data_IF_100132972338
#
_entry.id   IF_100132972338
#
_cell.length_a   1.000
_cell.length_b   1.000
_cell.length_c   1.000
_cell.angle_alpha   90.00
_cell.angle_beta   90.00
_cell.angle_gamma   90.00
#
_symmetry.space_group_name_H-M   'P 1'
#
loop_
_entity.id
_entity.type
_entity.pdbx_description
1 polymer ?
#
# COMPACT_ATOMS: atom_id res chain seq x y z
N UNK A 1 4.77 -24.18 -12.72
CA UNK A 1 3.59 -23.71 -12.93
C UNK A 1 3.82 -22.49 -12.24
N UNK A 2 4.13 -21.06 -13.18
CA UNK A 2 4.41 -19.72 -11.99
C UNK A 2 3.01 -19.08 -12.09
N UNK A 3 2.62 -18.52 -10.87
CA UNK A 3 1.53 -17.35 -10.44
C UNK A 3 1.69 -15.88 -11.48
N UNK A 4 1.05 -15.35 -12.02
CA UNK A 4 1.01 -13.97 -12.45
C UNK A 4 1.11 -13.29 -11.55
N UNK A 5 2.05 -12.57 -11.98
CA UNK A 5 2.84 -11.14 -10.95
C UNK A 5 1.79 -10.14 -10.70
N UNK A 6 0.76 -10.06 -11.46
CA UNK A 6 -0.61 -9.12 -11.37
C UNK A 6 -1.38 -9.70 -10.58
N UNK A 7 -2.01 -10.77 -11.04
CA UNK A 7 -3.42 -11.32 -10.59
C UNK A 7 -3.00 -12.94 -9.14
N UNK A 8 -2.12 -13.39 -9.31
CA UNK A 8 -2.15 -14.56 -8.81
C UNK A 8 -2.08 -15.39 -9.22
N UNK A 9 -2.85 -15.45 -10.17
CA UNK A 9 -3.98 -16.51 -11.08
C UNK A 9 -2.95 -17.99 -11.37
N UNK A 10 -2.49 -18.90 -12.20
CA UNK A 10 -1.30 -19.71 -12.90
C UNK A 10 -1.05 -18.85 -14.27
N UNK A 11 -0.32 -18.41 -14.75
CA UNK A 11 -0.02 -17.87 -15.85
C UNK A 11 1.01 -18.88 -16.54
N UNK A 12 1.11 -19.99 -16.45
CA UNK A 12 2.14 -21.00 -17.24
C UNK A 12 3.46 -20.42 -16.65
N UNK A 13 4.51 -20.17 -18.01
CA UNK A 13 5.84 -20.15 -17.36
C UNK A 13 6.42 -18.68 -17.97
N UNK A 14 5.42 -17.69 -18.54
CA UNK A 14 4.79 -16.29 -18.65
C UNK A 14 5.19 -15.14 -17.62
N UNK A 15 4.89 -16.06 -16.50
CA UNK A 15 4.92 -14.37 -15.52
C UNK A 15 3.74 -13.61 -15.41
N UNK A 16 3.22 -13.55 -16.47
CA UNK A 16 2.27 -12.53 -16.77
C UNK A 16 1.06 -13.17 -17.96
N UNK A 17 -0.11 -12.62 -17.32
CA UNK A 17 -0.97 -13.24 -18.39
C UNK A 17 -1.33 -11.90 -19.25
N UNK A 18 -1.56 -11.82 -20.84
CA UNK A 18 -1.50 -10.55 -21.84
C UNK A 18 -2.52 -9.72 -21.22
N UNK A 19 -4.37 -10.14 -20.87
CA UNK A 19 -5.00 -9.80 -20.36
C UNK A 19 -4.37 -8.69 -18.86
N UNK A 20 -3.58 -9.29 -18.51
CA UNK A 20 -3.12 -8.66 -16.74
C UNK A 20 -2.13 -7.61 -17.60
N UNK A 21 -1.73 -8.05 -18.40
CA UNK A 21 -0.23 -6.84 -19.08
C UNK A 21 -0.97 -5.41 -19.73
N UNK A 22 -2.02 -5.94 -20.42
CA UNK A 22 -2.73 -5.11 -21.20
C UNK A 22 -3.87 -3.81 -20.48
N UNK A 23 -4.20 -4.40 -19.29
CA UNK A 23 -5.02 -3.69 -17.92
C UNK A 23 -4.11 -2.81 -17.43
N UNK A 24 -2.92 -2.86 -17.04
CA UNK A 24 -1.66 -2.17 -16.02
C UNK A 24 -1.16 -1.33 -17.20
N UNK A 25 -0.29 -1.99 -17.54
CA UNK A 25 0.54 -1.45 -18.81
C UNK A 25 0.11 -0.61 -20.20
N UNK A 26 -1.34 -1.40 -20.75
CA UNK A 26 -1.51 -1.12 -21.81
C UNK A 26 -1.31 -1.61 -23.21
N UNK A 27 -0.40 -2.57 -22.90
CA UNK A 27 0.59 -3.35 -23.53
C UNK A 27 0.33 -4.85 -23.29
N UNK A 28 0.43 -5.53 -24.75
CA UNK A 28 0.01 -7.22 -24.37
C UNK A 28 1.25 -7.60 -23.40
N UNK A 29 2.50 -7.32 -23.81
CA UNK A 29 3.52 -8.01 -23.19
C UNK A 29 3.94 -6.81 -21.83
N UNK A 30 4.65 -7.47 -20.18
CA UNK A 30 4.65 -6.36 -19.74
C UNK A 30 6.48 -5.94 -20.15
N UNK A 31 6.36 -4.74 -19.43
CA UNK A 31 7.55 -4.00 -19.73
C UNK A 31 9.07 -4.63 -19.62
N UNK A 32 9.85 -4.12 -20.60
CA UNK A 32 11.35 -5.32 -19.39
C UNK A 32 12.01 -4.12 -18.63
N UNK A 33 12.42 -5.01 -17.73
CA UNK A 33 13.36 -4.26 -16.55
C UNK A 33 14.49 -4.68 -17.10
N UNK A 34 15.36 -3.71 -17.67
CA UNK A 34 17.09 -4.11 -18.12
C UNK A 34 17.98 -3.46 -17.15
N UNK A 35 17.57 -3.35 -15.94
CA UNK A 35 18.49 -2.90 -14.69
C UNK A 35 18.45 -4.40 -13.52
N UNK A 36 19.59 -4.10 -12.82
CA UNK A 36 19.52 -5.05 -11.76
C UNK A 36 18.79 -4.27 -10.66
N UNK A 37 18.74 -5.31 -9.49
CA UNK A 37 18.44 -5.18 -8.08
C UNK A 37 19.52 -3.63 -7.38
N UNK A 38 20.80 -4.07 -7.52
CA UNK A 38 21.76 -2.85 -7.14
C UNK A 38 21.81 -1.50 -7.62
N UNK A 39 21.81 -1.69 -9.32
CA UNK A 39 21.68 -0.58 -9.56
C UNK A 39 20.59 0.38 -9.39
N UNK A 40 19.66 -0.28 -9.40
CA UNK A 40 17.95 0.22 -8.93
C UNK A 40 17.93 1.17 -7.72
N UNK A 41 18.76 0.30 -6.92
CA UNK A 41 18.77 0.88 -5.50
C UNK A 41 19.89 2.05 -5.27
N UNK A 42 21.10 2.15 -6.13
CA UNK A 42 22.06 3.04 -6.21
C UNK A 42 21.20 4.55 -6.77
N UNK A 43 20.46 4.29 -8.15
CA UNK A 43 19.88 5.41 -8.61
C UNK A 43 18.52 6.05 -7.61
N UNK A 44 18.05 4.90 -7.15
CA UNK A 44 17.21 5.72 -5.68
C UNK A 44 17.46 6.32 -4.98
N UNK A 45 18.84 5.53 -4.10
CA UNK A 45 19.88 6.13 -3.00
C UNK A 45 20.05 7.93 -3.43
N UNK A 46 21.11 8.10 -4.82
CA UNK A 46 21.18 8.94 -5.16
C UNK A 46 19.85 10.37 -5.61
N UNK A 47 18.71 9.51 -5.39
CA UNK A 47 17.52 10.41 -5.82
C UNK A 47 16.81 10.90 -4.73
N UNK A 48 17.29 10.47 -3.47
CA UNK A 48 16.77 10.45 -2.08
C UNK A 48 17.76 11.76 -1.46
N UNK A 49 19.41 11.53 -1.48
CA UNK A 49 20.22 12.80 -1.18
C UNK A 49 20.50 13.97 -2.35
N UNK A 50 20.11 13.91 -3.05
CA UNK A 50 19.81 15.18 -3.81
C UNK A 50 18.53 16.14 -2.97
N UNK A 51 17.58 15.56 -2.49
CA UNK A 51 16.02 15.94 -1.82
C UNK A 51 16.11 16.34 -0.12
N UNK A 52 17.51 16.22 0.93
CA UNK A 52 17.56 16.38 1.73
C UNK A 52 17.05 14.57 2.55
N UNK A 53 18.30 14.36 2.92
CA UNK A 53 18.50 13.03 3.68
C UNK A 53 17.52 12.87 5.23
N UNK A 54 16.45 12.27 4.58
CA UNK A 54 15.48 11.60 5.86
C UNK A 54 15.90 9.45 6.12
N UNK A 55 17.15 9.63 6.76
CA UNK A 55 16.63 8.49 7.38
C UNK A 55 15.76 7.65 7.42
N UNK A 56 15.40 6.58 6.67
CA UNK A 56 14.65 5.21 6.99
C UNK A 56 13.06 5.94 6.07
N UNK A 57 13.45 6.34 4.70
CA UNK A 57 12.77 6.51 3.90
C UNK A 57 13.05 5.20 2.81
N UNK A 58 11.91 4.47 2.59
CA UNK A 58 12.35 3.24 1.63
C UNK A 58 12.89 4.21 -0.19
N UNK A 59 14.01 3.44 -0.55
CA UNK A 59 14.37 3.57 -1.60
C UNK A 59 13.34 3.48 -2.59
N UNK A 60 12.99 4.60 -3.68
CA UNK A 60 11.89 4.52 -4.95
C UNK A 60 12.40 5.67 -5.94
N UNK A 61 12.18 5.12 -7.24
CA UNK A 61 12.32 5.22 -8.56
C UNK A 61 11.01 5.99 -9.11
N UNK A 62 10.82 6.96 -9.70
CA UNK A 62 9.97 7.50 -10.46
C UNK A 62 10.00 6.81 -11.85
N UNK A 63 9.49 6.47 -12.52
CA UNK A 63 9.68 5.91 -13.92
C UNK A 63 8.30 6.16 -14.68
N UNK A 64 8.95 6.20 -16.30
CA UNK A 64 7.64 5.92 -17.13
C UNK A 64 7.48 4.72 -17.75
N UNK A 65 6.83 5.00 -19.21
CA UNK A 65 6.73 3.37 -19.92
C UNK A 65 7.24 4.15 -21.35
N UNK A 66 8.04 3.57 -22.00
CA UNK A 66 8.40 4.12 -22.91
C UNK A 66 8.11 2.94 -24.11
N UNK A 67 7.37 3.34 -25.18
CA UNK A 67 7.69 2.48 -26.41
C UNK A 67 8.56 2.82 -27.27
N UNK A 68 9.40 1.70 -28.00
CA UNK A 68 10.41 1.86 -28.55
C UNK A 68 9.68 0.43 -29.79
N UNK A 69 9.78 0.41 -30.89
CA UNK A 69 9.98 -0.44 -32.39
C UNK A 69 9.36 -1.82 -31.57
N UNK A 70 8.56 -2.14 -31.08
CA UNK A 70 8.03 -3.57 -30.32
C UNK A 70 7.96 -3.73 -29.31
N UNK A 71 8.98 -2.90 -28.60
CA UNK A 71 9.59 -3.23 -26.95
C UNK A 71 9.01 -1.98 -26.35
N UNK A 72 8.34 -2.82 -25.01
CA UNK A 72 7.97 -1.30 -24.12
C UNK A 72 9.24 -1.92 -22.74
N UNK A 73 9.80 -0.30 -22.45
CA UNK A 73 10.77 -0.20 -21.72
C UNK A 73 10.23 0.64 -20.19
N UNK A 74 10.44 0.36 -19.20
CA UNK A 74 10.82 1.18 -17.45
C UNK A 74 11.49 2.21 -17.98
N UNK A 75 11.40 3.82 -18.16
CA UNK A 75 12.68 4.76 -18.24
C UNK A 75 12.33 5.37 -16.57
N UNK A 76 13.50 5.65 -16.12
CA UNK A 76 13.71 6.38 -15.13
C UNK A 76 13.74 7.67 -15.18
N UNK A 77 12.83 8.59 -14.43
CA UNK A 77 11.68 9.78 -14.97
C UNK A 77 11.89 10.45 -13.54
N UNK A 78 12.69 11.95 -13.90
CA UNK A 78 12.29 12.53 -12.67
C UNK A 78 10.96 12.62 -11.84
N UNK A 79 10.90 13.67 -11.38
CA UNK A 79 8.99 13.78 -10.65
C UNK A 79 7.96 13.76 -11.46
N UNK A 80 7.95 13.41 -12.90
CA UNK A 80 7.18 12.99 -13.95
C UNK A 80 6.60 11.79 -14.19
N UNK A 81 7.08 10.43 -14.02
CA UNK A 81 6.65 9.77 -13.91
C UNK A 81 5.26 9.05 -13.35
N UNK A 82 4.87 7.90 -14.34
CA UNK A 82 3.27 7.45 -14.07
C UNK A 82 3.50 6.58 -13.35
N UNK A 83 4.48 5.90 -12.24
CA UNK A 83 5.27 4.60 -11.82
C UNK A 83 5.72 4.75 -10.86
N UNK A 84 6.08 4.37 -9.40
CA UNK A 84 7.07 4.40 -8.30
C UNK A 84 7.42 2.96 -8.63
N UNK A 85 8.81 3.02 -8.73
CA UNK A 85 9.34 1.43 -8.64
C UNK A 85 9.97 1.61 -7.04
N UNK A 86 9.70 0.38 -6.89
CA UNK A 86 10.43 -0.13 -4.99
C UNK A 86 11.20 -0.80 -5.45
N UNK A 87 12.79 -0.79 -5.29
CA UNK A 87 13.70 -2.34 -5.81
C UNK A 87 13.91 -2.58 -4.08
N UNK A 88 13.93 -4.71 -4.22
CA UNK A 88 14.18 -4.98 -2.95
C UNK A 88 15.39 -4.52 -2.08
N UNK A 89 15.06 -4.46 -0.81
CA UNK A 89 16.25 -4.14 0.42
C UNK A 89 16.74 -4.99 0.59
N UNK A 90 18.11 -5.64 0.81
CA UNK A 90 18.69 -6.40 1.76
C UNK A 90 18.23 -6.71 3.05
N UNK A 91 18.43 -5.85 4.10
CA UNK A 91 17.75 -5.58 5.05
C UNK A 91 16.49 -6.35 5.37
N UNK A 92 15.25 -6.43 4.55
CA UNK A 92 13.92 -6.69 4.62
C UNK A 92 13.73 -7.79 3.45
N UNK A 93 14.12 -9.01 3.45
CA UNK A 93 13.66 -9.92 2.54
C UNK A 93 12.21 -9.92 1.97
N UNK A 94 11.96 -10.19 0.86
CA UNK A 94 10.74 -10.21 0.20
C UNK A 94 9.76 -8.92 0.85
N UNK A 95 10.44 -7.67 1.08
CA UNK A 95 9.78 -6.37 0.79
C UNK A 95 8.50 -6.29 -0.26
N UNK A 96 9.22 -6.32 -1.46
CA UNK A 96 8.42 -6.50 -2.67
C UNK A 96 7.50 -6.88 -2.58
N UNK A 97 7.39 -8.32 -2.60
CA UNK A 97 6.25 -9.40 -2.61
C UNK A 97 5.29 -8.71 -1.00
N UNK A 98 6.01 -8.86 0.08
CA UNK A 98 4.94 -8.32 1.00
C UNK A 98 4.01 -7.00 1.09
N UNK A 99 4.75 -5.94 0.20
CA UNK A 99 4.10 -4.82 0.02
C UNK A 99 2.76 -5.11 -1.07
N UNK A 100 3.15 -6.21 -2.24
CA UNK A 100 2.49 -6.37 -3.45
C UNK A 100 0.93 -6.93 -2.62
N UNK A 101 1.15 -8.16 -1.78
CA UNK A 101 0.24 -9.44 -1.65
C UNK A 101 -0.74 -8.33 -0.11
N UNK A 102 0.30 -7.43 0.37
CA UNK A 102 -0.79 -6.70 1.73
C UNK A 102 -1.50 -5.93 0.62
N UNK A 103 -1.77 -5.11 -0.54
CA UNK A 103 -2.36 -4.09 -1.51
C UNK A 103 -3.06 -5.34 -2.17
N UNK A 104 -2.67 -6.43 -2.60
CA UNK A 104 -3.71 -7.35 -2.67
C UNK A 104 -4.67 -7.75 -1.78
N UNK A 105 -4.21 -8.19 -1.17
CA UNK A 105 -5.26 -8.40 0.54
C UNK A 105 -6.21 -7.02 0.85
N UNK A 106 -5.88 -5.85 0.42
CA UNK A 106 -6.18 -4.43 0.79
C UNK A 106 -7.74 -4.47 -0.18
N UNK A 107 -7.59 -4.97 -1.62
CA UNK A 107 -8.32 -5.14 -2.40
C UNK A 107 -9.37 -6.41 -2.44
N UNK A 108 -8.76 -7.18 -1.94
CA UNK A 108 -9.85 -8.25 -1.10
C UNK A 108 -11.30 -8.10 -0.62
N UNK A 109 -10.51 -7.17 0.48
CA UNK A 109 -11.68 -6.15 1.45
C UNK A 109 -12.22 -5.25 0.93
N UNK A 110 -12.15 -4.98 -0.68
CA UNK A 110 -12.95 -3.63 -1.26
C UNK A 110 -12.61 -2.19 -0.87
N UNK A 111 -11.00 -2.45 0.18
CA UNK A 111 -10.64 -0.94 -0.07
C UNK A 111 -10.09 -0.55 -1.27
N UNK A 112 -10.03 0.59 -1.81
CA UNK A 112 -9.55 1.20 -3.04
C UNK A 112 -8.48 1.20 -2.99
N UNK A 113 -7.28 0.84 -3.86
CA UNK A 113 -5.69 0.80 -3.64
C UNK A 113 -5.88 1.14 -5.15
N UNK A 114 -3.77 2.05 -4.74
CA UNK A 114 -3.83 2.41 -6.16
C UNK A 114 -3.20 1.16 -7.16
N UNK A 115 -3.10 0.84 -8.66
CA UNK A 115 -2.63 -0.22 -9.48
C UNK A 115 -1.27 -0.39 -8.81
N UNK A 116 -1.05 -1.64 -8.78
CA UNK A 116 0.18 -1.98 -8.31
C UNK A 116 0.47 -3.62 -8.70
N UNK A 117 2.13 -4.31 -9.12
CA UNK A 117 2.08 -4.93 -9.76
C UNK A 117 3.79 -5.52 -9.27
N UNK A 118 4.41 -6.91 -9.21
CA UNK A 118 5.58 -7.47 -9.47
C UNK A 118 6.36 -7.19 -10.74
N UNK A 119 7.77 -6.76 -10.73
CA UNK A 119 8.25 -6.93 -11.93
C UNK A 119 9.78 -7.87 -11.38
N UNK A 120 10.20 -8.32 -12.68
CA UNK A 120 11.61 -9.01 -12.30
C UNK A 120 12.98 -8.06 -12.61
N UNK A 121 13.54 -7.92 -12.01
CA UNK A 121 15.17 -7.23 -12.68
C UNK A 121 16.12 -8.58 -13.12
N UNK A 122 17.16 -7.90 -13.57
CA UNK A 122 17.86 -8.70 -14.36
C UNK A 122 18.54 -10.24 -13.51
N UNK A 123 18.55 -9.45 -12.53
CA UNK A 123 19.75 -10.37 -11.29
C UNK A 123 18.48 -11.46 -10.90
N UNK A 124 17.18 -11.58 -11.06
CA UNK A 124 16.33 -12.36 -10.57
C UNK A 124 15.45 -11.72 -9.32
N UNK A 125 16.06 -10.65 -9.11
CA UNK A 125 15.45 -9.95 -7.67
C UNK A 125 13.70 -9.94 -8.23
N UNK A 126 12.73 -9.53 -7.19
CA UNK A 126 11.65 -8.91 -7.26
C UNK A 126 11.51 -7.47 -7.61
N UNK A 127 10.97 -6.50 -7.27
CA UNK A 127 10.81 -5.36 -7.31
C UNK A 127 9.28 -5.04 -7.65
N UNK A 128 8.67 -4.05 -6.89
CA UNK A 128 7.13 -3.42 -6.62
C UNK A 128 7.49 -2.41 -7.52
N UNK A 129 6.35 -2.08 -7.95
CA UNK A 129 5.56 -1.27 -8.96
C UNK A 129 4.36 -0.82 -9.13
N UNK A 130 3.72 0.80 -8.50
CA UNK A 130 3.15 1.17 -8.11
C UNK A 130 2.79 2.09 -9.44
N UNK A 131 1.35 2.22 -9.91
CA UNK A 131 0.59 2.95 -10.92
C UNK A 131 0.33 4.29 -9.93
N UNK A 132 0.91 5.50 -10.54
CA UNK A 132 -0.05 6.56 -9.64
C UNK A 132 -1.00 7.07 -10.10
N UNK A 133 -2.17 7.71 -9.02
CA UNK A 133 -3.60 8.10 -9.18
C UNK A 133 -3.27 9.33 -9.87
N UNK A 134 -2.11 10.00 -9.05
CA UNK A 134 -2.22 11.51 -8.92
C UNK A 134 -1.96 11.98 -10.49
N UNK A 135 -1.53 11.10 -11.44
CA UNK A 135 -1.34 10.68 -13.06
C UNK A 135 -2.14 10.73 -13.96
N UNK A 136 -3.21 11.28 -14.48
CA UNK A 136 -3.67 10.79 -15.30
C UNK A 136 -4.04 11.62 -17.11
N UNK A 137 -3.87 10.72 -18.20
CA UNK A 137 -3.81 11.23 -19.34
C UNK A 137 -2.54 12.44 -19.35
N UNK A 138 -1.21 12.17 -18.61
CA UNK A 138 -0.08 13.18 -18.71
C UNK A 138 -0.36 14.27 -17.94
N UNK A 139 -1.22 14.53 -17.20
CA UNK A 139 -2.00 15.57 -16.05
C UNK A 139 -1.79 14.86 -14.65
N UNK A 140 -0.98 16.16 -13.85
CA UNK A 140 -1.54 15.93 -12.54
C UNK A 140 -2.30 16.61 -12.04
N UNK A 141 -2.91 15.27 -10.91
CA UNK A 141 -3.96 16.07 -9.85
C UNK A 141 -3.55 16.31 -8.60
N UNK A 142 -3.93 17.27 -8.09
CA UNK A 142 -3.35 18.01 -6.79
C UNK A 142 -3.73 16.99 -5.52
N UNK A 143 -2.79 16.58 -5.12
CA UNK A 143 -3.06 15.63 -4.10
C UNK A 143 -2.31 16.51 -2.67
N UNK A 144 -3.01 15.94 -1.53
CA UNK A 144 -2.22 16.58 -0.53
C UNK A 144 -2.38 15.32 0.67
N UNK A 145 -0.80 14.83 1.51
CA UNK A 145 -0.96 14.37 2.10
C UNK A 145 -1.61 15.04 3.65
N UNK A 146 -1.95 13.76 4.77
CA UNK A 146 -2.18 14.31 6.03
C UNK A 146 -1.22 14.76 7.14
N UNK A 147 -0.01 14.90 6.75
CA UNK A 147 1.08 15.68 7.54
C UNK A 147 0.45 17.41 6.62
N UNK A 148 0.72 17.15 5.27
CA UNK A 148 0.79 18.64 4.90
C UNK A 148 -0.98 19.10 5.30
N UNK A 149 -1.98 18.72 5.27
CA UNK A 149 -2.90 19.13 5.71
C UNK A 149 -2.91 19.02 7.38
N UNK A 150 -2.34 18.78 7.92
CA UNK A 150 -2.13 19.17 9.60
C UNK A 150 -0.96 20.35 9.80
N UNK A 151 -0.89 20.84 8.73
CA UNK A 151 0.85 21.61 8.98
C UNK A 151 1.90 21.14 9.97
N UNK A 152 1.96 19.92 9.59
CA UNK A 152 3.27 19.16 10.19
C UNK A 152 4.95 19.13 8.85
N UNK A 153 5.37 18.99 9.58
CA UNK A 153 6.85 18.72 9.05
C UNK A 153 7.39 17.11 8.54
N UNK A 154 8.07 16.89 7.75
CA UNK A 154 8.01 15.76 7.98
C UNK A 154 8.47 14.11 8.35
N UNK A 155 9.69 14.98 9.29
CA UNK A 155 10.19 14.68 10.50
C UNK A 155 8.73 14.14 12.01
N UNK A 156 7.49 15.04 11.63
CA UNK A 156 6.62 14.49 12.35
C UNK A 156 5.47 13.91 11.99
N UNK A 157 5.35 13.24 11.20
CA UNK A 157 4.83 12.11 10.60
C UNK A 157 4.14 11.09 11.29
N UNK A 158 4.62 10.81 12.40
CA UNK A 158 4.47 9.87 13.65
C UNK A 158 3.42 10.56 14.56
N UNK A 159 3.61 11.77 14.57
CA UNK A 159 2.47 12.64 16.07
C UNK A 159 1.02 12.92 15.49
N UNK A 160 0.60 12.75 15.87
CA UNK A 160 -1.06 12.28 15.87
C UNK A 160 -1.93 11.31 16.45
N UNK A 161 -3.12 11.35 15.91
CA UNK A 161 -3.66 10.07 16.45
C UNK A 161 -4.99 9.99 14.61
N UNK A 162 -5.18 8.99 14.85
CA UNK A 162 -6.01 8.38 13.68
C UNK A 162 -7.47 9.00 13.55
N UNK A 163 -7.96 9.16 15.21
CA UNK A 163 -8.90 10.22 15.09
C UNK A 163 -8.79 11.74 14.51
N UNK A 164 -7.74 12.29 15.11
CA UNK A 164 -7.40 13.65 14.41
C UNK A 164 -6.91 13.37 12.99
N UNK A 165 -6.54 12.53 11.92
CA UNK A 165 -6.08 11.97 10.89
C UNK A 165 -7.57 12.19 10.34
N UNK A 166 -8.72 10.91 10.67
CA UNK A 166 -9.71 11.40 10.23
C UNK A 166 -10.77 12.39 10.42
N UNK A 167 -10.37 13.08 11.08
CA UNK A 167 -11.11 14.63 11.25
C UNK A 167 -11.12 15.54 9.99
N UNK A 168 -9.68 15.55 9.16
CA UNK A 168 -9.06 15.62 8.06
C UNK A 168 -10.08 15.15 6.59
N UNK A 169 -10.75 14.14 6.91
CA UNK A 169 -11.58 13.72 5.92
C UNK A 169 -12.75 14.19 6.20
N UNK A 170 -13.51 14.14 7.82
CA UNK A 170 -14.64 14.70 7.92
C UNK A 170 -15.06 16.34 7.27
N UNK A 171 -13.78 17.39 7.81
CA UNK A 171 -13.40 17.95 7.16
C UNK A 171 -13.87 18.77 5.58
N UNK A 172 -12.72 18.07 4.54
CA UNK A 172 -12.62 18.55 3.49
C UNK A 172 -13.15 17.55 2.52
N UNK A 173 -13.88 16.13 2.73
CA UNK A 173 -14.05 15.29 1.91
C UNK A 173 -15.70 15.78 1.15
N UNK A 174 -15.87 15.52 -0.18
CA UNK A 174 -17.07 16.25 -0.72
C UNK A 174 -18.21 14.81 -0.26
N UNK A 175 -18.00 13.75 -0.27
CA UNK A 175 -18.63 12.47 0.18
C UNK A 175 -18.19 12.02 1.88
N UNK A 176 -18.33 12.43 2.62
CA UNK A 176 -17.56 12.18 4.13
C UNK A 176 -18.21 11.15 4.33
N UNK A 177 -18.87 10.32 4.51
CA UNK A 177 -19.94 8.99 4.86
C UNK A 177 -19.15 8.29 4.29
N UNK A 178 -18.59 8.28 2.95
CA UNK A 178 -17.97 6.75 2.47
C UNK A 178 -16.66 7.17 2.75
N UNK A 179 -16.10 8.38 2.68
CA UNK A 179 -14.83 8.58 2.60
C UNK A 179 -14.13 8.05 4.67
N UNK A 180 -15.33 8.40 5.10
CA UNK A 180 -14.97 8.05 6.49
C UNK A 180 -14.83 6.37 6.95
N UNK A 181 -15.92 6.10 5.95
CA UNK A 181 -16.09 4.61 6.35
C UNK A 181 -14.79 3.81 5.67
N UNK A 182 -14.18 4.22 4.64
CA UNK A 182 -13.07 3.62 3.64
C UNK A 182 -11.75 4.22 4.63
N UNK A 183 -11.71 5.18 5.33
CA UNK A 183 -10.47 5.52 6.08
C UNK A 183 -10.82 4.82 7.21
N UNK A 184 -12.00 4.06 7.87
CA UNK A 184 -12.38 3.64 9.26
C UNK A 184 -11.70 2.01 8.93
N UNK A 185 -11.99 1.79 7.68
CA UNK A 185 -12.09 0.39 7.23
C UNK A 185 -9.83 0.09 6.78
N UNK A 186 -9.45 1.07 6.27
CA UNK A 186 -7.97 1.09 5.69
C UNK A 186 -7.11 1.11 7.16
N UNK A 187 -7.45 1.67 8.28
CA UNK A 187 -6.76 1.59 9.76
C UNK A 187 -6.97 0.81 10.17
N UNK A 188 -7.98 0.05 10.68
CA UNK A 188 -8.76 -1.15 10.98
C UNK A 188 -7.40 -2.71 10.08
N UNK A 189 -7.87 -1.99 8.71
CA UNK A 189 -6.91 -3.22 7.59
C UNK A 189 -5.58 -3.13 8.44
N UNK A 190 -4.98 -2.00 8.39
CA UNK A 190 -3.37 -1.96 8.54
C UNK A 190 -3.42 -2.65 10.34
N UNK A 191 -4.05 -2.54 10.81
CA UNK A 191 -3.90 -3.18 12.53
C UNK A 191 -3.93 -4.66 12.05
N UNK A 192 -4.68 -5.36 10.93
CA UNK A 192 -4.94 -6.99 10.90
C UNK A 192 -3.53 -7.16 10.26
N UNK A 193 -3.73 -6.54 9.27
CA UNK A 193 -1.76 -6.81 8.70
C UNK A 193 -1.00 -6.57 8.97
N UNK A 194 -0.70 -6.16 10.29
CA UNK A 194 0.48 -5.98 11.07
C UNK A 194 1.40 -4.61 10.54
N UNK A 195 0.24 -3.58 9.84
CA UNK A 195 1.13 -2.15 9.00
C UNK A 195 1.34 -1.38 10.21
N UNK A 196 2.36 -1.24 10.59
CA UNK A 196 2.61 -0.27 11.77
C UNK A 196 3.27 0.74 11.54
N UNK A 197 3.60 1.15 10.39
CA UNK A 197 4.18 2.07 9.05
C UNK A 197 2.94 3.23 8.71
N UNK A 198 1.56 3.26 9.02
CA UNK A 198 0.99 3.72 8.70
C UNK A 198 0.37 5.17 8.97
N UNK A 199 1.43 5.98 8.60
CA UNK A 199 1.69 7.12 9.50
C UNK A 199 0.53 8.42 8.59
N UNK A 200 0.81 9.62 8.84
CA UNK A 200 0.25 10.89 8.31
C UNK A 200 0.47 10.91 6.43
N UNK A 201 1.71 10.56 5.92
CA UNK A 201 1.96 10.74 4.90
C UNK A 201 2.09 9.62 3.92
N UNK A 202 1.10 8.64 4.47
CA UNK A 202 0.53 7.53 3.66
C UNK A 202 -1.10 7.66 3.66
N UNK A 203 -1.65 8.68 4.12
CA UNK A 203 -2.71 8.92 3.33
C UNK A 203 -2.78 10.44 3.24
N UNK A 204 -3.26 10.71 1.78
CA UNK A 204 -3.78 11.67 0.79
C UNK A 204 -5.27 11.97 0.73
N UNK A 205 -6.03 13.37 0.27
CA UNK A 205 -6.98 13.52 -0.08
C UNK A 205 -6.65 14.02 -1.84
N UNK A 206 -7.48 13.56 -2.67
CA UNK A 206 -7.46 13.60 -3.80
C UNK A 206 -8.26 14.91 -4.59
N UNK A 207 -8.04 15.87 -5.06
CA UNK A 207 -8.78 16.77 -6.12
C UNK A 207 -9.04 16.19 -7.49
N UNK A 208 -10.59 15.67 -7.31
CA UNK A 208 -11.36 15.92 -8.73
C UNK A 208 -12.29 16.75 -8.82
N UNK A 209 -12.50 16.16 -10.27
CA UNK A 209 -13.50 17.17 -10.64
C UNK A 209 -14.90 16.79 -9.85
N UNK A 210 -15.43 15.96 -9.41
CA UNK A 210 -16.42 15.66 -8.23
C UNK A 210 -16.17 16.02 -6.81
N UNK A 211 -15.13 17.03 -6.71
CA UNK A 211 -14.57 17.75 -5.31
C UNK A 211 -13.65 16.33 -4.83
N UNK A 212 -12.93 16.89 -3.77
CA UNK A 212 -12.27 16.23 -2.72
C UNK A 212 -12.38 15.18 -1.89
N UNK A 213 -11.71 13.88 -2.70
CA UNK A 213 -11.96 12.37 -1.75
C UNK A 213 -11.06 12.07 -0.99
N UNK A 214 -10.73 10.77 -0.22
CA UNK A 214 -9.49 10.01 -0.03
C UNK A 214 -9.24 9.36 -0.77
N UNK A 215 -7.92 9.62 -1.38
CA UNK A 215 -7.12 8.73 -2.04
C UNK A 215 -7.37 7.37 -2.13
N UNK A 216 -6.98 6.53 -3.37
CA UNK A 216 -6.62 5.43 -2.81
C UNK A 216 -5.85 4.89 -1.87
N UNK A 217 -5.71 4.17 -1.76
CA UNK A 217 -4.86 3.39 -0.55
C UNK A 217 -3.26 3.00 -1.62
N UNK A 218 -2.39 3.48 -0.76
CA UNK A 218 -0.74 2.92 -1.22
C UNK A 218 -0.13 2.82 0.16
N UNK A 219 1.27 2.31 -0.61
CA UNK A 219 2.21 1.74 0.61
C UNK A 219 1.85 1.13 1.82
N UNK A 220 1.54 -0.04 1.38
CA UNK A 220 0.72 -1.00 2.10
C UNK A 220 1.73 -2.04 2.38
N UNK A 221 2.37 -2.14 3.91
CA UNK A 221 3.38 -3.09 4.36
C UNK A 221 2.69 -4.12 5.40
N UNK A 222 3.31 -5.21 5.60
CA UNK A 222 3.07 -6.13 6.66
C UNK A 222 4.51 -5.62 7.53
N UNK A 223 4.85 -4.68 8.27
CA UNK A 223 5.96 -4.19 8.94
C UNK A 223 6.16 -5.42 10.09
N UNK A 224 5.28 -5.58 10.45
CA UNK A 224 5.47 -6.92 11.75
C UNK A 224 5.94 -8.10 10.81
N UNK A 225 5.71 -8.29 9.45
CA UNK A 225 6.52 -9.58 9.28
C UNK A 225 8.05 -9.11 8.98
N UNK A 226 8.04 -7.72 8.45
CA UNK A 226 10.05 -7.81 8.30
C UNK A 226 10.93 -6.95 9.16
N UNK A 227 9.75 -6.55 9.97
CA UNK A 227 10.45 -5.75 11.54
C UNK A 227 9.77 -6.56 12.93
N UNK A 228 9.75 -7.79 12.93
CA UNK A 228 9.27 -8.42 14.27
C UNK A 228 9.78 -8.02 15.56
N UNK A 229 10.53 -7.40 15.90
CA UNK A 229 11.55 -6.52 16.70
C UNK A 229 10.35 -5.31 17.49
N UNK A 230 9.87 -4.96 16.52
CA UNK A 230 9.05 -3.37 16.64
C UNK A 230 7.73 -4.19 17.28
N UNK A 231 7.45 -3.75 18.22
CA UNK A 231 5.85 -3.44 19.47
C UNK A 231 4.95 -2.80 19.34
N UNK A 232 5.45 -2.23 18.65
CA UNK A 232 4.11 -0.67 18.32
C UNK A 232 3.46 -1.91 17.07
N UNK A 233 1.67 -1.86 17.41
CA UNK A 233 0.68 -2.34 16.90
C UNK A 233 -0.16 -1.31 15.68
N UNK A 234 0.44 0.31 16.13
CA UNK A 234 -0.16 1.07 14.86
C UNK A 234 1.04 2.32 14.87
N UNK A 235 1.09 3.00 13.40
CA UNK A 235 1.90 4.11 13.66
C UNK A 235 1.09 5.73 14.47
N UNK A 236 0.13 5.67 14.62
CA UNK A 236 -0.74 6.62 15.58
C UNK A 236 -1.38 6.04 16.40
N UNK A 237 -1.05 6.70 17.05
CA UNK A 237 -2.27 6.48 18.26
C UNK A 237 -4.01 6.59 17.99
N UNK A 238 -4.20 5.32 18.26
CA UNK A 238 -5.96 4.99 18.13
C UNK A 238 -6.40 4.99 19.71
N UNK A 239 -6.94 5.60 19.85
CA UNK A 239 -7.89 6.19 21.95
C UNK A 239 -6.75 6.60 22.46
N UNK A 240 -5.92 6.96 22.11
CA UNK A 240 -4.20 7.46 22.74
C UNK A 240 -3.36 6.01 23.13
N UNK A 241 -3.91 4.83 22.50
CA UNK A 241 -2.35 3.63 22.76
C UNK A 241 -1.93 3.16 21.13
N UNK A 242 -0.62 2.98 21.30
CA UNK A 242 -0.08 2.47 20.31
C UNK A 242 0.10 0.70 20.08
N UNK A 243 -0.37 0.80 21.45
CA UNK A 243 -0.12 -1.25 22.06
C UNK A 243 -1.45 -1.64 22.84
N UNK A 244 -1.66 -2.83 22.78
CA UNK A 244 -2.86 -3.43 23.59
C UNK A 244 -4.18 -2.40 22.97
N UNK A 245 -4.56 -2.32 21.87
CA UNK A 245 -5.46 -2.48 20.65
C UNK A 245 -6.00 -3.77 20.88
N UNK A 246 -7.92 -2.65 21.04
CA UNK A 246 -9.18 -3.55 21.30
C UNK A 246 -9.97 -3.21 20.06
N UNK A 247 -11.12 -3.96 19.74
CA UNK A 247 -12.28 -3.49 19.31
C UNK A 247 -13.18 -2.35 19.90
N UNK A 248 -13.24 -2.02 21.21
CA UNK A 248 -13.53 -0.74 21.81
C UNK A 248 -12.50 0.65 21.76
N UNK A 249 -11.27 0.68 21.02
CA UNK A 249 -10.73 1.52 20.79
C UNK A 249 -10.93 1.89 19.29
N UNK A 250 -11.50 0.50 18.18
CA UNK A 250 -11.78 1.05 17.09
C UNK A 250 -13.21 1.34 17.05
N UNK A 251 -14.52 0.99 17.68
CA UNK A 251 -15.90 1.43 17.77
C UNK A 251 -15.71 2.93 18.05
N UNK A 252 -14.43 3.38 19.26
CA UNK A 252 -14.49 5.03 19.37
C UNK A 252 -14.03 5.40 18.17
N UNK A 253 -13.29 5.22 17.60
CA UNK A 253 -12.54 5.90 15.93
C UNK A 253 -13.95 6.09 15.65
N UNK A 254 -14.77 4.64 15.20
CA UNK A 254 -15.70 4.97 14.08
C UNK A 254 -16.88 5.77 14.43
N UNK A 255 -17.20 6.16 16.08
CA UNK A 255 -18.13 7.07 16.77
C UNK A 255 -17.11 8.71 16.31
N UNK A 256 -16.19 8.62 16.58
CA UNK A 256 -15.45 9.79 15.95
C UNK A 256 -16.06 10.66 14.49
N UNK A 257 -15.71 9.37 13.70
CA UNK A 257 -15.94 9.53 12.22
C UNK A 257 -17.52 9.82 11.81
N UNK A 258 -18.11 9.75 12.65
CA UNK A 258 -19.96 10.06 12.38
C UNK A 258 -20.56 8.88 11.78
N UNK A 259 -19.48 7.75 11.89
CA UNK A 259 -19.88 6.50 11.54
C UNK A 259 -21.16 5.92 11.83
N UNK A 260 -22.44 5.31 11.01
CA UNK A 260 -23.33 4.66 11.85
C UNK A 260 -23.11 3.25 12.12
N UNK A 261 -23.39 3.02 13.40
CA UNK A 261 -23.38 1.83 13.98
C UNK A 261 -23.60 0.70 13.64
N UNK A 262 -24.51 0.33 12.52
CA UNK A 262 -24.76 -0.58 11.77
C UNK A 262 -23.52 -0.70 10.42
N UNK A 263 -22.82 0.24 10.16
CA UNK A 263 -22.07 0.24 9.51
C UNK A 263 -21.13 -0.18 9.54
N UNK A 264 -20.63 0.43 11.20
CA UNK A 264 -19.68 0.07 11.70
C UNK A 264 -19.21 -1.93 12.05
N UNK A 265 -20.88 -2.38 12.31
CA UNK A 265 -20.76 -3.53 12.87
C UNK A 265 -20.44 -4.11 11.47
N UNK A 266 -21.01 -4.19 10.16
CA UNK A 266 -21.04 -4.72 8.85
C UNK A 266 -19.73 -4.19 8.80
N UNK A 267 -18.68 -3.47 8.96
CA UNK A 267 -17.36 -3.27 8.34
C UNK A 267 -16.51 -4.57 9.13
N UNK A 268 -17.07 -4.52 10.72
CA UNK A 268 -15.94 -5.44 11.60
C UNK A 268 -16.28 -7.07 11.01
N UNK A 269 -17.98 -7.40 10.63
CA UNK A 269 -18.02 -8.53 10.25
C UNK A 269 -17.56 -9.09 8.94
N UNK A 270 -17.44 -7.84 7.89
CA UNK A 270 -16.74 -8.54 6.43
C UNK A 270 -15.05 -8.82 7.08
N UNK A 271 -14.81 -8.00 8.16
CA UNK A 271 -13.24 -8.54 8.58
C UNK A 271 -12.99 -9.94 8.82
N UNK A 272 -13.89 -9.90 9.51
CA UNK A 272 -14.37 -11.75 10.25
C UNK A 272 -14.23 -12.73 9.55
N UNK A 273 -15.08 -12.50 8.48
CA UNK A 273 -15.44 -13.43 7.58
C UNK A 273 -14.66 -14.24 6.59
N UNK A 274 -14.02 -13.45 6.10
CA UNK A 274 -13.15 -13.86 4.86
C UNK A 274 -11.76 -14.37 5.10
N UNK A 275 -11.40 -15.02 5.86
CA UNK A 275 -10.24 -16.06 6.64
C UNK A 275 -9.40 -16.69 5.69
N UNK A 276 -10.44 -17.44 4.72
CA UNK A 276 -9.98 -18.63 4.20
C UNK A 276 -9.49 -18.13 2.63
N UNK A 277 -10.36 -16.75 2.70
CA UNK A 277 -9.62 -15.72 1.11
C UNK A 277 -8.51 -15.40 1.04
N UNK A 278 -8.41 -14.40 2.50
CA UNK A 278 -7.01 -14.29 3.40
C UNK A 278 -6.39 -15.20 2.99
N UNK A 279 -6.23 -16.61 4.05
CA UNK A 279 -4.89 -17.17 3.56
C UNK A 279 -4.54 -18.01 2.20
N UNK A 280 -5.48 -18.29 1.41
CA UNK A 280 -5.26 -18.77 0.04
C UNK A 280 -5.02 -17.70 -0.62
N UNK A 281 -5.08 -16.47 -0.79
CA UNK A 281 -4.79 -15.14 -1.72
C UNK A 281 -3.05 -15.50 -0.14
N UNK A 282 -3.06 -14.84 0.72
CA UNK A 282 -1.26 -15.25 0.86
C UNK A 282 -0.62 -16.73 0.46
N UNK A 283 -1.22 -18.28 0.35
CA UNK A 283 -0.98 -19.12 -0.38
C UNK A 283 -0.60 -18.73 -1.93
N UNK A 284 -0.67 -18.43 -2.42
CA UNK A 284 -0.86 -17.94 -4.01
C UNK A 284 0.41 -16.85 -4.15
N UNK A 285 0.82 -16.11 -3.17
CA UNK A 285 1.77 -14.99 -3.22
C UNK A 285 3.17 -15.34 -3.65
N UNK A 286 4.04 -14.59 -4.06
CA UNK A 286 5.82 -15.22 -4.04
C UNK A 286 6.23 -14.25 -2.98
N UNK A 287 5.42 -14.71 -1.70
CA UNK A 287 6.87 -14.57 0.04
C UNK A 287 7.08 -15.97 -0.28
N UNK A 288 8.21 -16.50 0.62
CA UNK A 288 8.83 -17.52 1.07
C UNK A 288 7.91 -18.48 1.33
N UNK A 289 8.24 -20.00 1.82
CA UNK A 289 7.06 -20.82 3.02
C UNK A 289 7.04 -19.93 4.30
N UNK A 290 8.03 -19.74 4.51
CA UNK A 290 8.71 -19.38 5.63
C UNK A 290 7.23 -18.00 6.79
N UNK A 291 7.70 -17.39 5.50
CA UNK A 291 7.32 -15.66 5.39
C UNK A 291 5.67 -16.04 5.25
N UNK A 292 5.06 -16.71 4.41
CA UNK A 292 3.68 -17.01 4.21
C UNK A 292 3.24 -17.27 5.70
N UNK A 293 3.43 -18.83 6.13
CA UNK A 293 3.56 -19.25 7.47
C UNK A 293 3.20 -17.85 8.42
N UNK A 294 4.56 -17.02 8.73
CA UNK A 294 4.55 -16.07 9.75
C UNK A 294 3.35 -15.17 9.34
N UNK A 295 3.23 -14.72 8.18
CA UNK A 295 1.71 -13.64 7.88
C UNK A 295 1.00 -14.22 8.54
N UNK A 296 0.14 -15.48 7.92
CA UNK A 296 -0.84 -16.05 8.31
C UNK A 296 -1.16 -15.90 9.77
N UNK A 297 0.13 -16.80 10.68
CA UNK A 297 0.15 -16.31 12.26
C UNK A 297 -0.39 -15.01 12.55
N UNK A 298 -0.05 -13.70 12.09
CA UNK A 298 0.35 -12.55 11.85
C UNK A 298 -1.45 -11.74 12.06
N UNK A 299 -1.93 -12.50 10.84
CA UNK A 299 -3.39 -12.07 10.66
C UNK A 299 -4.19 -12.63 11.43
N UNK A 300 -4.11 -14.48 12.16
CA UNK A 300 -5.02 -14.64 12.64
C UNK A 300 -4.72 -14.00 14.44
N UNK A 301 -4.00 -13.90 14.71
CA UNK A 301 -3.59 -13.52 16.19
C UNK A 301 -4.37 -11.61 16.31
N UNK A 302 -4.06 -11.17 15.30
CA UNK A 302 -4.86 -9.63 15.12
C UNK A 302 -6.31 -9.92 14.92
N UNK A 303 -6.69 -10.60 14.08
CA UNK A 303 -8.13 -10.94 13.77
C UNK A 303 -9.07 -11.50 15.76
N UNK A 304 -8.16 -12.08 16.62
CA UNK A 304 -8.80 -12.44 17.79
C UNK A 304 -9.42 -11.34 18.64
N UNK A 305 -9.36 -9.64 18.28
CA UNK A 305 -10.09 -8.75 18.28
C UNK A 305 -11.39 -8.64 18.30
N UNK A 306 -11.57 -8.92 16.66
CA UNK A 306 -12.91 -9.04 15.68
C UNK A 306 -13.98 -10.13 16.60
N UNK A 307 -13.49 -11.35 17.15
CA UNK A 307 -14.55 -11.78 18.25
C UNK A 307 -14.68 -11.67 19.23
#
# INVERSE_FOLDING_TARGET
>A
MANCWFCYQDAGDTGYHEKCSKKFFGTLKPPVLELNNQLLKELAEQTINKRIAVTGVQPKLSVSLQKSDGSTRLTIVGLWGEYILKPQQEQYPFMPETEDLTMHLASLFKIPVCGHTLLKATDGNMVYLAKRFDRVKGKKIHIEDFCQLSEFLTENKYKGSYEKAGKLVLKYCANTGLDALNYFELVLFCYLTGNNDMHLKNFSLLHTNTGICLSPAYDLLNVNLLNPADDEELALTLNAKKRKITIKDFEILGKSLLIPEKALLNSMAKFSSMNKKVTDMIDASFLGDAEKDQYKRIWADKQKILV
#
